data_IF_454288276490
#
_entry.id   IF_454288276490
#
_cell.length_a   1.000
_cell.length_b   1.000
_cell.length_c   1.000
_cell.angle_alpha   90.00
_cell.angle_beta   90.00
_cell.angle_gamma   90.00
#
_symmetry.space_group_name_H-M   'P 1'
#
loop_
_entity.id
_entity.type
_entity.pdbx_description
1 polymer ?
#
# COMPACT_ATOMS: atom_id res chain seq x y z
N UNK A 1 1.60 20.93 -30.85
CA UNK A 1 1.79 20.71 -29.67
C UNK A 1 0.33 20.67 -28.85
N UNK A 2 0.33 19.33 -27.89
CA UNK A 2 -0.90 19.52 -27.54
C UNK A 2 -0.95 20.04 -26.09
N UNK A 3 -1.81 21.04 -26.10
CA UNK A 3 -2.54 22.06 -25.20
C UNK A 3 -1.85 21.13 -23.59
N UNK A 4 -1.53 21.59 -22.56
CA UNK A 4 -1.73 20.83 -21.59
C UNK A 4 -2.72 21.71 -19.90
N UNK A 5 -4.02 21.46 -20.64
CA UNK A 5 -4.64 22.00 -19.68
C UNK A 5 -4.13 21.96 -18.18
N UNK A 6 -3.40 23.22 -17.76
CA UNK A 6 -3.02 23.69 -16.18
C UNK A 6 -4.57 23.65 -15.32
N UNK A 7 -4.86 23.01 -14.92
CA UNK A 7 -5.90 22.72 -13.72
C UNK A 7 -5.48 23.28 -12.52
N UNK A 8 -6.25 24.56 -12.19
CA UNK A 8 -6.15 25.36 -10.93
C UNK A 8 -5.24 24.35 -9.72
N UNK A 9 -4.17 24.51 -9.20
CA UNK A 9 -3.48 24.23 -7.94
C UNK A 9 -4.75 23.25 -7.02
N UNK A 10 -5.87 23.98 -7.15
CA UNK A 10 -6.77 23.88 -5.71
C UNK A 10 -7.74 22.50 -6.32
N UNK A 11 -8.29 22.25 -7.66
CA UNK A 11 -8.50 20.99 -8.13
C UNK A 11 -7.57 20.07 -8.16
N UNK A 12 -6.48 19.77 -8.69
CA UNK A 12 -5.26 19.63 -8.01
C UNK A 12 -5.19 18.71 -6.83
N UNK A 13 -5.19 19.21 -5.78
CA UNK A 13 -5.41 19.22 -4.22
C UNK A 13 -6.66 18.20 -3.68
N UNK A 14 -7.63 18.95 -4.65
CA UNK A 14 -9.05 18.01 -4.31
C UNK A 14 -9.05 17.05 -5.10
N UNK A 15 -8.36 16.67 -5.82
CA UNK A 15 -8.03 15.17 -6.91
C UNK A 15 -7.67 14.14 -5.98
N UNK A 16 -5.94 14.84 -5.64
CA UNK A 16 -5.11 14.25 -5.15
C UNK A 16 -5.87 13.46 -3.80
N UNK A 17 -6.45 14.27 -2.91
CA UNK A 17 -7.56 13.82 -1.56
C UNK A 17 -8.42 13.30 -1.58
N UNK A 18 -8.78 13.71 -2.52
CA UNK A 18 -10.12 12.06 -3.38
C UNK A 18 -10.26 11.16 -3.86
N UNK A 19 -8.69 10.95 -3.88
CA UNK A 19 -8.19 9.36 -3.56
C UNK A 19 -8.24 8.74 -2.50
N UNK A 20 -8.40 9.67 -1.24
CA UNK A 20 -8.16 8.92 -0.34
C UNK A 20 -9.57 8.77 0.07
N UNK A 21 -9.90 7.67 0.63
CA UNK A 21 -11.21 7.09 0.96
C UNK A 21 -11.96 7.09 1.87
N UNK A 22 -13.78 7.83 2.50
CA UNK A 22 -13.86 8.03 3.92
C UNK A 22 -13.62 6.47 4.48
N UNK A 23 -13.55 6.22 5.54
CA UNK A 23 -12.97 5.07 6.51
C UNK A 23 -11.53 5.12 6.28
N UNK A 24 -11.01 5.09 5.23
CA UNK A 24 -9.64 4.70 5.09
C UNK A 24 -8.58 4.89 6.37
N UNK A 25 -8.13 3.70 6.22
CA UNK A 25 -7.19 3.85 7.56
C UNK A 25 -5.48 5.21 7.03
N UNK A 26 -5.10 6.26 8.33
CA UNK A 26 -4.37 6.99 7.80
C UNK A 26 -3.61 6.88 9.46
N UNK A 27 -2.28 7.18 9.38
CA UNK A 27 -1.17 7.78 9.96
C UNK A 27 -1.30 8.92 10.21
N UNK A 28 -1.63 10.08 11.75
CA UNK A 28 -1.57 10.74 11.97
C UNK A 28 0.54 11.37 12.81
N UNK A 29 1.24 11.91 11.87
CA UNK A 29 2.38 12.37 12.60
C UNK A 29 2.49 13.68 13.10
N UNK A 30 2.70 13.64 14.80
CA UNK A 30 2.88 14.67 15.48
C UNK A 30 4.19 15.17 15.80
N UNK A 31 4.65 16.58 15.81
CA UNK A 31 5.86 16.73 16.42
C UNK A 31 5.94 17.54 17.85
N UNK A 32 5.95 17.43 19.09
CA UNK A 32 5.89 17.90 19.75
C UNK A 32 6.87 19.36 19.83
N UNK A 33 6.56 20.32 20.99
CA UNK A 33 7.49 21.34 20.68
C UNK A 33 8.57 20.99 21.23
N UNK A 34 9.53 19.93 21.84
CA UNK A 34 10.28 19.72 22.17
C UNK A 34 11.12 18.31 21.19
N UNK A 35 10.67 18.76 19.67
CA UNK A 35 10.96 17.49 18.91
C UNK A 35 10.80 16.53 18.80
N UNK A 36 10.02 16.01 19.51
CA UNK A 36 9.82 14.56 19.76
C UNK A 36 8.84 14.28 18.85
N UNK A 37 8.61 13.10 18.25
CA UNK A 37 8.04 12.89 16.90
C UNK A 37 6.89 11.28 17.59
N UNK A 38 5.51 11.39 17.19
CA UNK A 38 4.56 10.26 17.21
C UNK A 38 4.08 10.18 16.41
N UNK A 39 3.82 8.83 15.66
CA UNK A 39 2.63 8.40 15.09
C UNK A 39 1.51 7.86 15.66
N UNK A 40 0.76 8.14 14.90
CA UNK A 40 -0.52 7.40 15.73
C UNK A 40 -1.49 7.18 14.49
N UNK A 41 -2.17 5.90 14.39
CA UNK A 41 -3.06 5.20 13.37
C UNK A 41 -4.27 5.59 13.98
N UNK A 42 -5.24 6.52 12.85
CA UNK A 42 -6.59 6.98 12.87
C UNK A 42 -6.97 6.62 11.53
N UNK A 43 -8.69 6.84 11.45
CA UNK A 43 -9.74 6.71 10.44
C UNK A 43 -9.98 8.25 9.66
N UNK A 44 -9.53 8.24 8.33
CA UNK A 44 -10.49 9.13 7.65
C UNK A 44 -11.18 9.31 7.63
N UNK A 45 -12.05 10.98 7.37
CA UNK A 45 -13.74 10.87 7.69
C UNK A 45 -13.99 11.33 6.49
N UNK A 46 -12.97 12.59 5.92
CA UNK A 46 -14.14 13.27 4.60
C UNK A 46 -12.83 14.32 4.55
N UNK A 47 -13.40 15.44 3.34
CA UNK A 47 -12.86 16.78 3.23
C UNK A 47 -14.36 17.82 2.76
N UNK A 48 -14.20 19.04 3.08
CA UNK A 48 -15.08 20.09 2.49
C UNK A 48 -13.51 20.62 1.34
N UNK A 49 -13.64 20.84 0.18
CA UNK A 49 -12.90 21.64 -0.55
C UNK A 49 -13.05 22.65 -0.18
N UNK A 50 -11.38 23.47 -0.18
CA UNK A 50 -10.75 24.26 0.68
C UNK A 50 -10.73 25.08 1.56
N UNK A 51 -11.47 24.57 2.52
CA UNK A 51 -12.31 24.63 3.78
C UNK A 51 -11.81 23.38 4.78
N UNK A 52 -11.87 22.15 4.78
CA UNK A 52 -11.30 21.85 5.81
C UNK A 52 -10.94 20.05 5.75
N UNK A 53 -10.26 19.37 6.57
CA UNK A 53 -10.21 17.92 6.41
C UNK A 53 -10.66 17.03 7.59
N UNK A 54 -11.43 16.23 8.07
CA UNK A 54 -11.47 15.56 8.99
C UNK A 54 -10.97 14.34 9.00
N UNK A 55 -10.75 14.19 10.54
CA UNK A 55 -10.01 12.12 10.38
C UNK A 55 -10.24 12.26 11.94
N UNK A 56 -10.77 11.01 12.53
CA UNK A 56 -11.13 10.82 13.84
C UNK A 56 -9.50 11.18 14.61
N UNK A 57 -10.04 11.60 15.93
CA UNK A 57 -8.63 11.60 17.02
C UNK A 57 -8.48 10.25 17.41
N UNK A 58 -6.93 10.12 17.13
CA UNK A 58 -6.55 8.87 17.41
C UNK A 58 -6.78 8.25 19.25
N UNK A 59 -6.84 7.14 19.11
CA UNK A 59 -7.77 6.52 20.59
C UNK A 59 -6.57 7.15 21.68
N UNK A 60 -7.27 7.91 22.65
CA UNK A 60 -6.54 8.26 23.72
C UNK A 60 -5.82 7.38 24.78
N UNK A 61 -5.83 6.43 24.82
CA UNK A 61 -5.18 4.61 25.21
C UNK A 61 -3.43 4.93 24.09
N UNK A 62 -4.11 4.68 23.35
CA UNK A 62 -2.60 4.71 22.41
C UNK A 62 -1.71 6.80 21.95
N UNK A 63 -1.99 7.34 22.88
CA UNK A 63 -1.67 8.88 22.65
C UNK A 63 -0.67 8.77 23.81
N UNK A 64 -1.36 8.39 24.83
CA UNK A 64 0.00 8.87 26.55
C UNK A 64 0.11 10.58 26.26
N UNK A 65 1.26 11.23 26.24
CA UNK A 65 1.51 12.62 26.64
C UNK A 65 1.98 12.92 25.55
N UNK A 66 1.22 12.34 24.42
CA UNK A 66 1.27 13.26 23.01
C UNK A 66 -0.33 13.93 22.94
N UNK A 67 -1.23 13.54 23.98
CA UNK A 67 -2.48 13.90 23.82
C UNK A 67 -2.73 15.06 23.78
N UNK A 68 -1.86 15.87 24.89
CA UNK A 68 -1.93 17.50 25.38
C UNK A 68 -1.54 18.04 24.05
N UNK A 69 -0.71 17.68 23.19
CA UNK A 69 -0.05 18.21 21.67
C UNK A 69 -1.18 18.99 21.03
N UNK A 70 -2.11 17.66 20.98
CA UNK A 70 -3.40 17.75 19.80
C UNK A 70 -4.46 19.08 20.12
N UNK A 71 -4.08 20.37 20.03
CA UNK A 71 -4.51 21.04 20.34
C UNK A 71 -4.59 22.35 18.83
N UNK A 72 -5.49 22.73 19.13
CA UNK A 72 -5.65 24.19 17.73
C UNK A 72 -4.19 24.50 17.85
N UNK A 73 -3.78 24.86 16.29
CA UNK A 73 -2.70 25.59 16.00
C UNK A 73 -1.12 24.66 16.15
N UNK A 74 -1.37 23.40 16.28
CA UNK A 74 -0.58 22.30 16.41
C UNK A 74 -0.53 21.74 14.53
N UNK A 75 1.03 21.60 14.26
CA UNK A 75 1.15 20.91 12.75
C UNK A 75 0.93 19.31 12.90
N UNK A 76 0.79 18.89 11.77
CA UNK A 76 0.26 17.65 11.77
C UNK A 76 0.83 17.05 10.37
N UNK A 77 0.89 15.82 10.05
CA UNK A 77 1.40 15.23 9.06
C UNK A 77 0.66 14.17 8.98
N UNK A 78 -0.88 14.22 7.68
CA UNK A 78 -1.15 12.89 7.76
C UNK A 78 -1.12 11.94 6.50
N UNK A 79 -0.75 11.01 6.78
CA UNK A 79 -0.92 9.81 5.85
C UNK A 79 -1.34 8.81 5.37
N UNK A 80 -2.40 8.89 4.46
CA UNK A 80 -3.06 7.74 4.00
C UNK A 80 -2.33 7.14 2.98
N UNK A 81 -2.56 5.75 3.38
CA UNK A 81 -1.85 4.60 1.99
C UNK A 81 -3.81 4.31 1.54
N UNK A 82 -3.17 4.16 -0.36
CA UNK A 82 -4.21 4.01 -1.30
C UNK A 82 -4.24 2.38 -1.29
N UNK A 83 -4.68 1.73 -1.10
CA UNK A 83 -5.44 0.93 -1.35
C UNK A 83 -5.62 -0.11 -2.85
N UNK A 84 -4.67 -0.82 -3.92
CA UNK A 84 -5.21 -0.55 -5.25
C UNK A 84 -3.89 -1.03 -6.04
N UNK A 85 -3.66 -1.22 -7.55
CA UNK A 85 -3.10 -1.76 -8.16
C UNK A 85 -1.88 -0.98 -8.37
N UNK A 86 -1.59 0.41 -8.13
CA UNK A 86 -0.35 1.52 -7.94
C UNK A 86 -0.15 1.22 -6.20
N UNK A 87 -0.76 1.42 -5.56
CA UNK A 87 -0.46 0.84 -4.31
C UNK A 87 0.60 2.44 -3.84
N UNK A 88 -0.33 3.73 -2.99
CA UNK A 88 0.47 5.00 -3.16
C UNK A 88 0.01 5.50 -1.76
N UNK A 89 1.03 6.37 -1.66
CA UNK A 89 1.14 7.09 -0.29
C UNK A 89 0.16 8.55 -0.60
N UNK A 90 -0.74 8.83 0.08
CA UNK A 90 -1.11 10.42 -0.28
C UNK A 90 -0.50 11.24 1.33
N UNK A 91 -0.26 12.24 1.06
CA UNK A 91 0.29 12.48 2.51
C UNK A 91 0.09 14.34 1.98
N UNK A 92 0.35 14.83 3.53
CA UNK A 92 -0.14 16.37 3.12
C UNK A 92 0.36 16.92 4.79
N UNK A 93 0.66 17.73 4.60
CA UNK A 93 0.79 19.00 5.73
C UNK A 93 -0.30 19.74 6.44
N UNK A 94 -0.84 20.14 7.38
CA UNK A 94 -2.10 20.75 7.81
C UNK A 94 -1.97 20.88 9.13
N UNK A 95 -2.85 21.85 9.71
CA UNK A 95 -2.67 22.51 10.88
C UNK A 95 -4.29 22.26 11.54
N UNK A 96 -4.16 21.74 13.32
CA UNK A 96 -5.46 21.64 13.26
C UNK A 96 -6.32 22.66 13.85
N UNK A 97 -7.36 22.71 13.46
CA UNK A 97 -8.37 23.85 13.55
C UNK A 97 -9.06 23.67 14.74
N UNK A 98 -9.61 22.76 15.11
CA UNK A 98 -10.51 22.46 16.06
C UNK A 98 -10.05 20.65 16.79
N UNK A 99 -10.83 20.56 17.83
CA UNK A 99 -10.71 19.40 18.67
C UNK A 99 -12.33 19.03 18.65
N UNK A 100 -13.21 18.35 17.96
CA UNK A 100 -14.59 18.09 18.56
C UNK A 100 -14.85 16.87 19.38
N UNK A 101 -15.60 16.83 20.21
CA UNK A 101 -16.04 15.51 20.93
C UNK A 101 -17.21 15.20 20.97
N UNK A 102 -17.94 15.25 20.64
CA UNK A 102 -19.58 14.90 20.19
C UNK A 102 -19.57 14.93 18.77
N UNK A 103 -20.52 14.13 17.64
CA UNK A 103 -21.14 12.54 18.21
C UNK A 103 -19.13 11.70 18.88
N UNK A 104 -18.51 12.08 18.08
CA UNK A 104 -16.78 11.45 18.67
C UNK A 104 -15.67 12.34 18.70
N UNK A 105 -14.63 11.77 19.04
CA UNK A 105 -13.49 12.74 19.01
C UNK A 105 -12.77 12.79 17.22
N UNK A 106 -13.17 14.30 17.16
CA UNK A 106 -12.40 14.18 15.84
C UNK A 106 -11.74 15.23 15.55
N UNK A 107 -10.95 15.56 14.83
CA UNK A 107 -9.59 16.49 14.52
C UNK A 107 -10.49 17.33 12.93
N UNK A 108 -10.52 18.40 13.00
CA UNK A 108 -10.85 19.42 11.98
C UNK A 108 -9.17 19.94 11.69
N UNK A 109 -8.72 20.04 10.54
CA UNK A 109 -7.80 20.37 9.82
C UNK A 109 -8.05 21.43 8.85
N UNK A 110 -7.19 22.44 8.68
CA UNK A 110 -6.78 23.23 7.72
C UNK A 110 -6.83 22.25 6.36
N UNK A 111 -7.50 22.82 5.53
CA UNK A 111 -7.64 22.23 3.94
C UNK A 111 -6.06 22.34 3.81
N UNK A 112 -4.92 21.48 2.94
CA UNK A 112 -3.63 21.15 2.80
C UNK A 112 -3.90 22.60 1.76
N UNK A 113 -2.65 22.99 1.76
CA UNK A 113 -2.03 23.44 0.80
C UNK A 113 -1.70 22.93 -0.72
N UNK A 114 -0.75 21.62 -0.06
CA UNK A 114 0.04 20.67 -0.76
C UNK A 114 -0.46 19.12 -0.50
N UNK A 115 -0.42 18.24 -1.50
CA UNK A 115 -0.86 16.97 -1.11
C UNK A 115 0.40 16.32 -2.45
N UNK A 116 0.76 15.60 -1.60
CA UNK A 116 2.31 14.51 -2.24
C UNK A 116 1.46 13.19 -2.49
N UNK A 117 1.67 12.97 -3.77
CA UNK A 117 1.13 11.35 -4.15
C UNK A 117 2.79 10.80 -4.00
N UNK A 118 2.68 9.56 -3.14
CA UNK A 118 4.08 9.04 -3.94
C UNK A 118 3.70 7.56 -3.88
N UNK A 119 4.35 6.74 -5.10
CA UNK A 119 3.69 5.31 -5.33
C UNK A 119 4.48 4.30 -4.65
N UNK A 120 4.05 3.89 -3.78
CA UNK A 120 5.29 2.47 -2.82
C UNK A 120 5.59 2.18 -3.95
N UNK A 121 5.34 1.65 -5.13
CA UNK A 121 5.67 0.62 -5.95
C UNK A 121 6.49 1.48 -7.08
N UNK A 122 7.62 0.73 -7.65
CA UNK A 122 8.73 0.80 -8.80
C UNK A 122 7.81 0.43 -10.20
N UNK A 123 6.57 -0.20 -9.77
CA UNK A 123 6.20 -0.94 -10.78
C UNK A 123 5.12 -1.15 -10.97
N UNK A 124 3.74 -1.32 -11.84
CA UNK A 124 2.84 -1.71 -11.90
C UNK A 124 2.25 -2.81 -11.69
N UNK A 125 1.52 -3.51 -10.71
CA UNK A 125 0.52 -4.95 -10.39
C UNK A 125 0.07 -5.23 -11.55
N UNK A 126 0.02 -6.80 -11.75
CA UNK A 126 -1.27 -6.96 -12.86
C UNK A 126 -2.01 -7.95 -11.75
N UNK A 127 -3.12 -8.20 -11.28
CA UNK A 127 -3.72 -9.06 -10.78
C UNK A 127 -3.99 -9.90 -11.86
N UNK A 128 -3.98 -11.62 -11.24
CA UNK A 128 -4.13 -12.65 -11.52
C UNK A 128 -4.30 -14.16 -10.77
N UNK A 129 -4.54 -15.23 -11.92
CA UNK A 129 -4.84 -16.58 -11.05
C UNK A 129 -4.31 -17.45 -11.88
N UNK A 130 -2.54 -17.19 -11.53
CA UNK A 130 -1.72 -18.28 -12.39
C UNK A 130 -1.14 -19.46 -11.44
N UNK A 131 -1.66 -20.23 -11.58
CA UNK A 131 -1.39 -21.62 -10.76
C UNK A 131 -0.12 -22.21 -11.20
N UNK A 132 1.00 -22.02 -9.88
CA UNK A 132 2.43 -22.53 -9.57
C UNK A 132 3.04 -23.25 -9.07
N UNK A 133 3.99 -23.96 -9.66
CA UNK A 133 4.83 -24.72 -8.23
C UNK A 133 5.47 -24.20 -7.82
N UNK A 134 5.84 -23.81 -5.98
CA UNK A 134 6.42 -22.86 -5.43
C UNK A 134 7.51 -24.08 -4.78
N UNK A 135 9.07 -23.71 -4.89
CA UNK A 135 9.97 -24.84 -4.36
C UNK A 135 11.27 -24.26 -3.56
N UNK A 136 11.30 -24.73 -2.22
CA UNK A 136 12.40 -24.16 -1.19
C UNK A 136 13.07 -25.23 -1.14
N UNK A 137 14.43 -25.45 -1.21
CA UNK A 137 14.97 -26.26 -0.48
C UNK A 137 14.55 -27.56 -0.89
N UNK A 138 14.54 -28.88 -0.39
CA UNK A 138 13.75 -29.56 -1.13
C UNK A 138 12.14 -29.95 -1.38
N UNK A 139 11.68 -29.13 -0.75
CA UNK A 139 9.51 -28.87 -0.53
C UNK A 139 9.17 -28.55 -1.59
N UNK A 140 8.22 -28.58 -2.01
CA UNK A 140 7.29 -27.83 -3.40
C UNK A 140 5.90 -28.07 -2.76
N UNK A 141 5.26 -26.92 -2.68
CA UNK A 141 4.05 -26.74 -2.79
C UNK A 141 2.82 -26.40 -3.65
N UNK A 142 2.04 -26.59 -3.88
CA UNK A 142 0.87 -26.17 -4.96
C UNK A 142 0.45 -24.52 -4.73
N UNK A 143 0.14 -23.62 -5.66
CA UNK A 143 0.80 -22.00 -4.86
C UNK A 143 -0.15 -21.83 -6.31
N UNK A 144 -0.63 -20.01 -6.04
CA UNK A 144 -1.32 -19.11 -7.16
C UNK A 144 -0.63 -18.08 -7.17
N UNK A 145 -0.01 -17.46 -8.35
CA UNK A 145 0.26 -15.87 -8.29
C UNK A 145 -1.29 -14.78 -8.53
N UNK A 146 -1.00 -14.24 -7.64
CA UNK A 146 -2.25 -13.46 -7.30
C UNK A 146 -2.25 -12.09 -7.74
N UNK A 147 -0.88 -11.52 -7.82
CA UNK A 147 -0.64 -10.83 -8.83
C UNK A 147 0.76 -10.41 -9.06
N UNK A 148 1.56 -9.81 -9.95
CA UNK A 148 2.51 -9.64 -10.56
C UNK A 148 3.00 -8.64 -11.18
N UNK A 149 4.22 -8.00 -11.29
CA UNK A 149 5.17 -6.86 -12.05
C UNK A 149 6.53 -7.22 -12.85
N UNK A 150 6.64 -6.61 -13.14
CA UNK A 150 8.08 -6.87 -14.13
C UNK A 150 9.07 -7.09 -12.92
N UNK A 151 9.15 -6.77 -11.15
CA UNK A 151 10.05 -7.00 -10.39
C UNK A 151 9.81 -7.88 -9.24
N UNK A 152 8.48 -8.61 -9.13
CA UNK A 152 7.90 -9.48 -8.49
C UNK A 152 6.59 -9.64 -8.36
N UNK A 153 6.27 -10.80 -7.77
CA UNK A 153 4.31 -11.29 -7.78
C UNK A 153 4.63 -11.44 -6.12
N UNK A 154 2.70 -11.90 -5.80
CA UNK A 154 2.76 -12.21 -4.81
C UNK A 154 1.81 -13.19 -4.98
N UNK A 155 2.02 -14.41 -4.18
CA UNK A 155 1.85 -15.79 -4.34
C UNK A 155 0.89 -16.31 -3.19
N UNK A 156 -0.46 -16.97 -2.93
CA UNK A 156 -0.71 -17.83 -2.25
C UNK A 156 -0.38 -19.08 -1.98
N UNK A 157 0.03 -19.83 -0.99
CA UNK A 157 0.53 -20.93 -0.84
C UNK A 157 -1.00 -21.68 0.00
N UNK A 158 -1.05 -22.75 -0.96
CA UNK A 158 -2.34 -23.46 -0.13
C UNK A 158 -2.41 -24.55 1.03
N UNK A 159 -2.77 -24.39 1.93
CA UNK A 159 -2.26 -25.44 3.08
C UNK A 159 -0.89 -25.29 3.34
N UNK A 160 -0.15 -24.34 3.42
CA UNK A 160 1.25 -23.82 3.45
C UNK A 160 1.32 -23.95 5.08
N UNK A 161 2.47 -23.88 5.75
CA UNK A 161 2.63 -23.59 7.06
C UNK A 161 3.69 -22.19 6.65
N UNK A 162 3.47 -21.35 8.03
CA UNK A 162 4.22 -20.02 7.60
C UNK A 162 5.45 -20.15 8.65
N UNK A 163 5.69 -21.04 9.04
CA UNK A 163 7.29 -21.14 9.98
C UNK A 163 7.91 -22.11 9.23
N UNK A 164 7.97 -22.36 7.63
CA UNK A 164 8.62 -23.03 6.48
C UNK A 164 9.34 -21.72 5.76
N UNK A 165 8.73 -20.83 5.92
CA UNK A 165 9.12 -19.46 5.15
C UNK A 165 9.02 -18.04 5.92
N UNK A 166 11.06 -18.51 5.36
CA UNK A 166 11.44 -17.15 6.35
C UNK A 166 11.88 -15.66 5.38
N UNK A 167 11.54 -14.35 5.50
CA UNK A 167 12.22 -13.30 5.11
C UNK A 167 13.24 -13.52 4.85
N UNK A 168 13.83 -13.00 2.86
CA UNK A 168 15.22 -13.37 2.86
C UNK A 168 15.54 -14.70 2.28
N UNK A 169 14.69 -15.37 2.53
CA UNK A 169 14.96 -17.08 1.68
C UNK A 169 14.40 -17.16 0.21
N UNK A 170 15.67 -17.99 -0.37
CA UNK A 170 15.55 -17.68 -1.96
C UNK A 170 14.62 -18.75 -1.91
N UNK A 171 13.25 -19.07 -3.05
CA UNK A 171 12.83 -19.31 -3.61
C UNK A 171 12.58 -19.53 -4.96
N UNK A 172 12.50 -21.06 -5.79
CA UNK A 172 11.79 -21.10 -6.58
C UNK A 172 10.65 -21.37 -7.26
N UNK A 173 10.37 -20.47 -8.10
CA UNK A 173 8.49 -20.31 -9.12
C UNK A 173 9.10 -21.52 -10.42
N UNK A 174 7.39 -22.16 -10.14
CA UNK A 174 7.69 -22.91 -11.51
C UNK A 174 6.26 -22.86 -11.98
N UNK A 175 6.37 -22.29 -13.03
CA UNK A 175 5.07 -22.14 -13.95
C UNK A 175 5.14 -22.99 -15.29
N UNK A 176 3.87 -24.23 -14.93
CA UNK A 176 4.37 -25.41 -15.91
C UNK A 176 3.01 -24.81 -17.14
N UNK A 177 3.29 -25.29 -18.29
CA UNK A 177 2.16 -25.18 -19.42
C UNK A 177 0.85 -23.77 -19.41
N UNK A 178 1.78 -22.78 -19.16
CA UNK A 178 1.10 -21.56 -19.25
C UNK A 178 0.75 -20.92 -20.94
N UNK A 179 -0.59 -21.19 -20.95
CA UNK A 179 -0.75 -21.00 -22.77
C UNK A 179 0.24 -21.33 -24.14
N UNK A 180 1.12 -22.03 -23.87
CA UNK A 180 1.76 -22.44 -24.77
C UNK A 180 3.03 -21.52 -24.59
N UNK A 181 3.55 -21.25 -23.45
CA UNK A 181 4.97 -21.07 -23.13
C UNK A 181 5.47 -22.67 -22.33
N UNK A 182 6.61 -22.68 -22.87
CA UNK A 182 7.11 -23.66 -22.41
C UNK A 182 7.56 -23.93 -20.66
N UNK A 183 8.25 -24.35 -19.42
CA UNK A 183 7.94 -24.40 -18.29
C UNK A 183 8.72 -23.37 -17.94
N UNK A 184 8.62 -22.19 -17.24
CA UNK A 184 8.95 -21.11 -16.93
C UNK A 184 9.50 -21.23 -15.46
N UNK A 185 11.07 -21.01 -15.14
CA UNK A 185 11.59 -21.22 -13.94
C UNK A 185 11.93 -19.45 -13.76
N UNK A 186 11.66 -19.24 -12.53
CA UNK A 186 12.08 -17.67 -11.97
C UNK A 186 12.55 -18.37 -10.56
N UNK A 187 13.64 -17.49 -10.08
CA UNK A 187 13.99 -17.60 -8.55
C UNK A 187 14.00 -16.13 -8.17
N UNK A 188 13.30 -16.07 -6.54
CA UNK A 188 12.97 -14.91 -5.85
C UNK A 188 13.11 -15.13 -4.83
N UNK A 189 13.55 -14.12 -4.08
CA UNK A 189 13.46 -13.57 -2.82
C UNK A 189 12.27 -13.33 -1.79
N UNK A 190 12.02 -14.02 -0.51
CA UNK A 190 10.50 -13.69 0.01
C UNK A 190 10.96 -12.32 0.65
N UNK A 191 10.24 -11.54 0.51
CA UNK A 191 9.74 -9.80 1.40
C UNK A 191 9.42 -9.76 2.43
N UNK A 192 8.24 -10.58 1.99
CA UNK A 192 6.87 -10.37 3.54
C UNK A 192 6.30 -11.48 3.33
N UNK A 193 6.00 -12.41 4.70
CA UNK A 193 4.95 -13.60 4.89
C UNK A 193 3.78 -13.20 6.00
N UNK A 194 2.90 -13.47 5.29
CA UNK A 194 1.65 -13.42 6.24
C UNK A 194 0.58 -14.31 5.57
N UNK A 195 0.03 -15.06 7.08
CA UNK A 195 -0.73 -15.74 7.56
C UNK A 195 -2.51 -15.37 6.52
N UNK A 196 -3.32 -16.15 5.92
CA UNK A 196 -4.44 -15.89 5.02
C UNK A 196 -4.95 -17.14 5.20
N UNK A 197 -5.52 -17.71 6.79
CA UNK A 197 -6.71 -18.41 7.23
C UNK A 197 -5.50 -19.24 7.14
N UNK A 198 -6.04 -20.61 6.40
CA UNK A 198 -5.32 -22.07 6.03
C UNK A 198 -3.95 -21.61 4.77
N UNK A 199 -4.24 -20.60 4.31
CA UNK A 199 -3.27 -20.18 3.41
C UNK A 199 -1.95 -19.89 3.92
N UNK A 200 -0.99 -19.33 3.02
CA UNK A 200 0.42 -18.47 3.62
C UNK A 200 0.23 -17.61 2.02
N UNK A 201 0.21 -15.77 2.36
CA UNK A 201 0.46 -15.20 1.30
C UNK A 201 2.19 -14.67 1.36
N UNK A 202 2.62 -15.16 0.60
CA UNK A 202 3.89 -14.30 0.35
C UNK A 202 4.23 -13.30 -0.56
N UNK A 203 4.86 -12.30 -0.36
CA UNK A 203 5.46 -11.11 -0.96
C UNK A 203 6.94 -11.41 -1.74
N UNK A 204 6.79 -11.47 -3.60
CA UNK A 204 8.57 -12.13 -3.95
C UNK A 204 9.08 -10.72 -4.62
N UNK A 205 10.53 -10.67 -4.04
CA UNK A 205 10.95 -9.93 -5.51
C UNK A 205 11.92 -10.76 -6.54
N UNK A 206 11.80 -10.55 -7.30
CA UNK A 206 12.60 -11.53 -8.90
C UNK A 206 14.05 -11.11 -8.91
N UNK A 207 14.81 -12.24 -8.68
CA UNK A 207 16.06 -12.03 -8.72
C UNK A 207 16.65 -11.56 -9.99
N UNK A 208 17.84 -10.77 -10.60
CA UNK A 208 18.01 -10.62 -11.49
C UNK A 208 17.80 -11.07 -13.27
N UNK A 209 18.42 -12.37 -12.75
CA UNK A 209 17.93 -13.38 -13.89
C UNK A 209 16.50 -14.16 -14.21
N UNK A 210 15.66 -13.35 -13.83
CA UNK A 210 14.15 -13.97 -14.04
C UNK A 210 13.39 -12.86 -14.52
N UNK A 211 13.84 -12.30 -14.46
CA UNK A 211 13.12 -10.92 -15.18
C UNK A 211 12.72 -10.90 -16.78
N UNK A 212 13.20 -11.72 -17.21
CA UNK A 212 12.70 -11.88 -18.77
C UNK A 212 11.57 -12.91 -18.39
N UNK A 213 11.70 -13.63 -17.77
CA UNK A 213 10.33 -14.74 -17.73
C UNK A 213 9.08 -14.26 -17.05
N UNK A 214 9.65 -13.44 -16.22
CA UNK A 214 8.62 -12.52 -15.84
C UNK A 214 7.71 -11.53 -16.49
N UNK A 215 8.67 -11.07 -17.45
CA UNK A 215 7.82 -10.24 -18.29
C UNK A 215 7.22 -11.47 -19.60
N UNK A 216 7.76 -12.23 -19.68
CA UNK A 216 7.08 -12.88 -20.40
C UNK A 216 5.64 -13.56 -20.24
N UNK A 217 5.90 -13.91 -18.46
CA UNK A 217 4.62 -13.85 -18.10
C UNK A 217 3.54 -13.15 -18.02
N UNK A 218 3.78 -11.49 -17.53
CA UNK A 218 3.05 -10.70 -17.72
C UNK A 218 2.14 -10.15 -18.99
N UNK A 219 3.16 -10.43 -20.20
CA UNK A 219 2.53 -10.19 -21.30
C UNK A 219 1.46 -11.17 -22.13
N UNK A 220 1.65 -12.14 -21.36
CA UNK A 220 0.78 -13.47 -21.39
C UNK A 220 -0.40 -13.16 -20.48
N UNK A 221 -0.55 -12.78 -19.43
CA UNK A 221 -1.57 -12.15 -19.07
C UNK A 221 -2.47 -11.46 -19.16
N UNK A 222 -1.51 -9.97 -19.74
CA UNK A 222 -2.46 -9.15 -20.76
C UNK A 222 -3.40 -9.48 -21.37
N UNK A 223 -3.17 -9.83 -22.19
CA UNK A 223 -4.02 -10.52 -23.30
C UNK A 223 -5.29 -11.34 -22.66
N UNK A 224 -5.24 -11.88 -21.85
CA UNK A 224 -6.53 -12.31 -21.08
C UNK A 224 -7.44 -11.64 -20.81
N UNK A 225 -6.89 -9.80 -20.36
CA UNK A 225 -8.03 -9.03 -20.07
C UNK A 225 -8.59 -8.02 -21.27
N UNK A 226 -8.28 -8.35 -22.09
CA UNK A 226 -8.82 -7.63 -23.59
C UNK A 226 -9.69 -8.53 -24.38
#
# INVERSE_FOLDING_TARGET
>A
MPNQLQMPTAERLSRNLGLLQAGATVTLDLVTPAGKKGKFRTCFIGYLPKDYVLIQSPEASKLGSFGQYMQPGANVTVRGLIEGHEGAIVAFVSQIRQTLQIPSRILTLEFPKNVTLQSLRSAVRIDTDIAIKVGADKEYWKANIVNISNSGCQVIIYNGDPLLMTNGQKIKLVVEDFRGLSNLNMEATVCNAKKAGNNVSLGLKFEEGSQEQAQKLLQQTMFEQS
#
